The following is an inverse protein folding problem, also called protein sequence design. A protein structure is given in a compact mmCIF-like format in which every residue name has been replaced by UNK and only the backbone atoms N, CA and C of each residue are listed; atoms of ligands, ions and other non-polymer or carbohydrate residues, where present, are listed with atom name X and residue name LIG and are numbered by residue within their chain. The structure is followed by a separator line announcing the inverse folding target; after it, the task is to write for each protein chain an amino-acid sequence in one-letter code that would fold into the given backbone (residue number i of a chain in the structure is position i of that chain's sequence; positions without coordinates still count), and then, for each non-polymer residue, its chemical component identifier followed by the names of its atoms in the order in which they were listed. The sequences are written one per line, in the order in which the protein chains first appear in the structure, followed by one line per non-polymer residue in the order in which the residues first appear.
data_IF_088814054065
#
_entry.id   IF_088814054065
#
_cell.length_a   1.000
_cell.length_b   1.000
_cell.length_c   1.000
_cell.angle_alpha   90.00
_cell.angle_beta   90.00
_cell.angle_gamma   90.00
#
_symmetry.space_group_name_H-M   'P 1'
#
loop_
_entity.id
_entity.type
_entity.pdbx_description
1 polymer ?
#
# COMPACT_ATOMS: atom_id res chain seq x y z
N UNK A 1 1.11 -12.55 6.43
CA UNK A 1 0.35 -11.85 5.21
C UNK A 1 0.63 -10.33 5.10
N UNK A 2 1.91 -10.18 6.09
CA UNK A 2 2.22 -8.85 6.62
C UNK A 2 2.71 -7.94 5.75
N UNK A 3 3.92 -8.20 4.47
CA UNK A 3 4.05 -8.02 3.46
C UNK A 3 3.18 -7.43 2.17
N UNK A 4 2.09 -8.57 2.08
CA UNK A 4 1.13 -7.73 1.38
C UNK A 4 0.40 -6.88 1.64
N UNK A 5 0.26 -6.53 3.17
CA UNK A 5 -0.61 -5.48 3.01
C UNK A 5 0.06 -4.06 3.35
N UNK A 6 1.26 -4.00 3.60
CA UNK A 6 2.44 -3.65 3.40
C UNK A 6 2.63 -2.64 2.04
N UNK A 7 2.40 -4.00 1.07
CA UNK A 7 2.46 -3.75 -0.54
C UNK A 7 1.25 -2.95 -0.70
N UNK A 8 0.06 -3.25 -0.60
CA UNK A 8 -1.32 -2.49 -0.82
C UNK A 8 -0.97 -1.18 -0.81
N UNK A 9 -0.19 -0.81 0.28
CA UNK A 9 -0.41 0.70 0.33
C UNK A 9 1.33 1.48 -0.21
N UNK A 10 1.81 0.66 -0.13
CA UNK A 10 3.35 1.30 -0.53
C UNK A 10 3.72 1.28 -2.15
N UNK A 11 2.61 0.65 -2.65
CA UNK A 11 2.60 0.54 -4.76
C UNK A 11 1.90 1.68 -4.72
N UNK A 12 1.13 2.50 -4.36
CA UNK A 12 0.36 3.86 -5.30
C UNK A 12 1.89 5.07 -4.39
N UNK A 13 1.71 4.91 -2.99
CA UNK A 13 2.74 6.05 -2.63
C UNK A 13 3.97 5.77 -3.57
N UNK A 14 4.95 4.56 -3.68
CA UNK A 14 5.74 4.24 -4.55
C UNK A 14 5.76 5.30 -5.94
N UNK A 15 4.23 4.89 -6.75
CA UNK A 15 3.89 5.64 -8.05
C UNK A 15 3.93 6.51 -7.63
N UNK A 16 3.10 7.50 -6.68
CA UNK A 16 3.22 8.98 -6.63
C UNK A 16 4.38 9.28 -6.55
N UNK A 17 5.36 8.88 -5.67
CA UNK A 17 6.66 9.66 -5.83
C UNK A 17 7.28 9.58 -6.84
N UNK A 18 7.64 8.28 -7.42
CA UNK A 18 8.22 8.23 -9.01
C UNK A 18 7.18 9.30 -9.96
N UNK A 19 6.37 9.44 -10.06
CA UNK A 19 5.65 10.11 -10.75
C UNK A 19 5.54 11.86 -10.96
N UNK A 20 5.72 12.09 -9.23
CA UNK A 20 6.22 13.57 -8.53
C UNK A 20 7.32 13.92 -8.72
N UNK A 21 8.49 13.09 -8.08
CA UNK A 21 9.87 13.57 -8.73
C UNK A 21 10.84 13.33 -10.11
N UNK A 22 9.96 12.48 -10.46
CA UNK A 22 10.89 12.33 -12.04
C UNK A 22 9.75 12.26 -13.07
N UNK A 23 8.43 12.67 -13.18
CA UNK A 23 7.34 12.72 -13.69
C UNK A 23 7.79 13.57 -15.55
N UNK A 24 8.70 14.73 -14.87
CA UNK A 24 9.27 15.06 -16.47
C UNK A 24 10.50 14.46 -17.45
N UNK A 25 10.85 13.30 -16.75
CA UNK A 25 11.88 12.29 -17.21
C UNK A 25 10.94 10.90 -17.65
N UNK A 26 10.15 10.73 -17.23
CA UNK A 26 9.23 9.80 -18.05
C UNK A 26 7.66 10.31 -18.35
N UNK A 27 7.77 11.75 -18.80
CA UNK A 27 6.71 12.74 -19.51
C UNK A 27 5.46 12.16 -18.94
N UNK A 28 4.10 12.77 -19.75
CA UNK A 28 2.76 12.21 -19.24
C UNK A 28 2.41 11.00 -19.54
N UNK A 29 2.23 10.54 -20.64
CA UNK A 29 2.03 9.01 -20.61
C UNK A 29 2.80 8.30 -19.56
N UNK A 30 3.94 8.05 -19.24
CA UNK A 30 4.82 7.45 -18.55
C UNK A 30 4.24 7.88 -16.77
N UNK A 31 3.95 8.98 -16.80
CA UNK A 31 3.60 9.31 -15.41
C UNK A 31 1.97 9.19 -14.73
N UNK A 32 1.14 9.03 -15.76
CA UNK A 32 -0.47 8.11 -15.25
C UNK A 32 -0.21 6.56 -15.66
N UNK A 33 0.38 6.04 -16.33
CA UNK A 33 0.46 4.64 -16.75
C UNK A 33 1.26 4.10 -15.30
N UNK A 34 2.31 4.61 -14.82
CA UNK A 34 2.87 4.14 -13.56
C UNK A 34 1.52 4.64 -12.23
N UNK A 35 0.66 5.57 -12.38
CA UNK A 35 -0.19 5.63 -11.39
C UNK A 35 -1.20 4.77 -11.39
N UNK A 36 -1.48 4.59 -12.55
CA UNK A 36 -2.70 3.40 -13.19
C UNK A 36 -1.84 1.76 -12.58
N UNK A 37 -0.68 1.74 -12.76
CA UNK A 37 -0.35 0.46 -12.43
C UNK A 37 -0.39 0.47 -11.55
N UNK A 38 0.03 1.24 -10.46
CA UNK A 38 0.33 1.14 -9.11
C UNK A 38 -1.05 1.04 -7.82
N UNK A 39 -1.68 1.80 -8.68
CA UNK A 39 -3.46 1.82 -7.98
C UNK A 39 -3.85 -0.06 -8.12
N UNK A 40 -3.94 0.08 -9.49
CA UNK A 40 -4.25 -1.81 -10.24
C UNK A 40 -3.57 -2.93 -9.39
N UNK A 41 -2.51 -2.94 -9.33
CA UNK A 41 -1.57 -3.93 -8.15
C UNK A 41 -1.93 -3.67 -6.75
N UNK A 42 -2.77 -2.93 -6.32
CA UNK A 42 -2.89 -2.58 -4.82
C UNK A 42 -4.23 -3.02 -4.89
N UNK A 43 -5.32 -2.52 -5.78
CA UNK A 43 -6.52 -2.78 -6.20
C UNK A 43 -6.77 -4.63 -6.13
N UNK A 44 -5.87 -5.07 -7.28
CA UNK A 44 -5.83 -6.84 -7.26
C UNK A 44 -5.63 -7.37 -5.88
N UNK A 45 -4.13 -7.36 -5.16
CA UNK A 45 -4.22 -7.52 -4.50
C UNK A 45 -4.79 -7.36 -3.03
N UNK A 46 -5.72 -6.12 -2.69
CA UNK A 46 -6.86 -6.22 -2.04
C UNK A 46 -8.09 -7.31 -2.54
N UNK A 47 -8.35 -7.27 -3.62
CA UNK A 47 -9.30 -8.40 -3.90
C UNK A 47 -8.61 -9.82 -3.36
N UNK A 48 -7.67 -10.39 -3.85
CA UNK A 48 -6.92 -11.50 -3.10
C UNK A 48 -6.84 -11.22 -1.89
N UNK A 49 -6.77 -10.45 -0.69
CA UNK A 49 -6.86 -10.60 0.79
C UNK A 49 -8.62 -10.56 1.11
N UNK A 50 -9.38 -9.71 0.13
CA UNK A 50 -10.82 -9.91 0.95
C UNK A 50 -10.99 -11.34 0.52
N UNK A 51 -10.69 -12.23 -0.61
CA UNK A 51 -11.33 -13.45 -1.00
C UNK A 51 -10.58 -14.24 0.28
N UNK A 52 -9.35 -14.21 0.43
CA UNK A 52 -8.72 -15.01 2.01
C UNK A 52 -9.40 -15.15 3.05
N UNK A 53 -9.84 -13.88 3.47
CA UNK A 53 -10.78 -13.40 4.80
C UNK A 53 -12.13 -14.16 4.63
N UNK A 54 -12.66 -13.47 3.41
CA UNK A 54 -14.27 -13.92 3.18
C UNK A 54 -14.48 -15.47 2.86
N UNK A 55 -13.93 -16.23 2.26
CA UNK A 55 -13.99 -17.31 1.72
C UNK A 55 -12.98 -18.47 2.58
N UNK A 56 -11.84 -17.78 2.82
CA UNK A 56 -11.27 -18.99 3.27
C UNK A 56 -10.79 -19.22 4.93
N UNK A 57 -11.70 -17.89 5.46
CA UNK A 57 -11.57 -18.36 6.88
C UNK A 57 -10.65 -17.43 7.12
N UNK A 58 -9.34 -17.19 6.82
CA UNK A 58 -7.95 -16.10 7.26
C UNK A 58 -8.48 -15.54 8.49
N UNK A 59 -8.19 -15.44 9.82
CA UNK A 59 -8.31 -14.97 11.05
C UNK A 59 -8.52 -13.05 10.93
N UNK A 60 -8.78 -12.24 11.61
CA UNK A 60 -9.11 -10.54 11.44
C UNK A 60 -7.00 -10.51 11.74
N UNK A 61 -6.88 -9.72 10.80
CA UNK A 61 -5.34 -9.39 10.74
C UNK A 61 -4.94 -7.58 11.66
N UNK A 62 -4.65 -7.54 12.87
CA UNK A 62 -4.40 -6.27 13.37
C UNK A 62 -2.79 -6.34 14.36
N UNK A 63 -1.99 -6.26 13.53
CA UNK A 63 -0.69 -6.21 14.49
C UNK A 63 0.10 -4.60 13.74
N UNK A 64 0.96 -4.22 14.55
CA UNK A 64 1.79 -2.85 14.57
C UNK A 64 3.12 -3.13 13.63
N UNK A 65 2.71 -1.66 13.01
CA UNK A 65 3.89 -1.90 11.79
C UNK A 65 5.22 -1.69 12.71
N UNK A 66 5.17 -0.55 13.37
CA UNK A 66 5.88 0.69 14.07
C UNK A 66 5.32 1.90 15.12
N UNK A 67 6.18 1.88 16.46
CA UNK A 67 5.46 2.76 17.18
C UNK A 67 6.09 4.13 16.60
N UNK A 68 5.29 5.27 15.89
CA UNK A 68 5.59 6.72 15.82
C UNK A 68 5.63 7.53 16.57
N UNK A 69 4.88 7.42 17.90
CA UNK A 69 5.03 8.55 18.87
C UNK A 69 4.91 7.75 20.59
N UNK A 70 5.80 7.96 21.14
CA UNK A 70 5.55 7.65 22.51
C UNK A 70 5.71 9.37 23.53
N UNK A 71 3.95 9.13 24.38
CA UNK A 71 3.93 10.52 24.71
C UNK A 71 3.17 9.97 26.13
N UNK A 72 3.46 10.64 27.22
CA UNK A 72 3.14 10.09 28.58
C UNK A 72 2.40 8.83 28.71
N UNK A 73 3.36 7.98 28.42
CA UNK A 73 2.90 6.66 28.61
C UNK A 73 1.83 5.87 27.34
N UNK A 74 1.38 6.67 26.63
CA UNK A 74 0.54 6.26 25.11
C UNK A 74 1.72 5.65 24.42
N UNK A 75 1.61 5.06 23.74
CA UNK A 75 2.07 4.30 22.20
C UNK A 75 1.10 4.59 21.38
N UNK A 76 2.04 5.34 20.49
CA UNK A 76 1.00 5.52 19.20
C UNK A 76 1.67 4.69 18.22
N UNK A 77 1.07 3.39 17.72
CA UNK A 77 1.27 2.43 17.00
C UNK A 77 0.81 2.54 15.14
#
# INVERSE_FOLDING_TARGET
MDTVYLIIVLAPLLAAVVSGLFGRQIGRVGAHSVTILGVGLSFVLSAVVFYQHVFNGLPVYNETVYTWMFSDGLHFE
#
